data_IF_960595781983
#
_entry.id   IF_960595781983
#
_cell.length_a   1.000
_cell.length_b   1.000
_cell.length_c   1.000
_cell.angle_alpha   90.00
_cell.angle_beta   90.00
_cell.angle_gamma   90.00
#
_symmetry.space_group_name_H-M   'P 1'
#
loop_
_entity.id
_entity.type
_entity.pdbx_description
1 polymer ?
#
# COMPACT_ATOMS: atom_id res chain seq x y z
N UNK A 1 20.30 -21.82 -6.59
CA UNK A 1 18.78 -22.22 -5.91
C UNK A 1 18.64 -20.67 -5.05
N UNK A 2 17.30 -19.99 -5.07
CA UNK A 2 16.96 -18.99 -3.98
C UNK A 2 15.91 -19.20 -3.31
N UNK A 3 16.36 -18.69 -1.93
CA UNK A 3 15.39 -19.09 -0.73
C UNK A 3 15.52 -17.75 -0.03
N UNK A 4 13.84 -17.70 0.33
CA UNK A 4 13.33 -16.30 0.89
C UNK A 4 12.76 -16.46 2.49
N UNK A 5 12.82 -16.29 3.20
CA UNK A 5 11.83 -16.07 4.29
C UNK A 5 11.75 -14.86 4.67
N UNK A 6 10.43 -14.57 5.07
CA UNK A 6 9.73 -13.44 4.99
C UNK A 6 8.40 -13.51 5.91
N UNK A 7 9.42 -12.08 6.89
CA UNK A 7 8.63 -11.92 8.28
C UNK A 7 8.11 -10.44 8.12
N UNK A 8 6.61 -10.16 8.96
CA UNK A 8 6.18 -9.00 8.75
C UNK A 8 5.30 -9.01 10.03
N UNK A 9 4.92 -7.76 10.25
CA UNK A 9 4.12 -6.84 11.35
C UNK A 9 3.42 -5.40 11.23
N UNK A 10 2.38 -5.28 11.33
CA UNK A 10 1.80 -4.33 10.51
C UNK A 10 0.98 -3.85 12.03
N UNK A 11 0.71 -2.43 12.43
CA UNK A 11 0.34 -1.59 13.37
C UNK A 11 -0.37 -0.55 12.76
N UNK A 12 -1.66 -0.64 12.58
CA UNK A 12 -2.95 0.60 12.18
C UNK A 12 -3.28 0.93 13.37
N UNK A 13 -3.46 2.12 13.91
CA UNK A 13 -4.24 3.42 14.87
C UNK A 13 -5.16 4.25 13.85
N UNK A 14 -6.33 4.00 14.07
CA UNK A 14 -7.33 5.16 13.45
C UNK A 14 -8.09 5.71 15.02
N UNK A 15 -7.84 6.84 14.59
CA UNK A 15 -8.41 8.12 15.74
C UNK A 15 -9.37 9.14 15.04
N UNK A 16 -10.43 8.91 16.12
CA UNK A 16 -11.52 10.30 15.41
C UNK A 16 -11.15 11.28 15.88
N UNK A 17 -10.76 12.22 14.84
CA UNK A 17 -10.02 13.71 15.81
C UNK A 17 -11.20 14.77 16.55
N UNK A 18 -12.05 14.72 14.82
CA UNK A 18 -13.43 15.48 14.88
C UNK A 18 -14.60 14.83 14.80
N UNK A 19 -15.73 15.54 14.48
CA UNK A 19 -16.93 14.66 13.62
C UNK A 19 -16.63 14.76 12.16
N UNK A 20 -15.65 15.44 11.54
CA UNK A 20 -15.32 15.55 10.53
C UNK A 20 -14.16 15.09 9.96
N UNK A 21 -13.17 14.68 11.01
CA UNK A 21 -11.89 14.49 10.66
C UNK A 21 -11.19 13.23 11.63
N UNK A 22 -10.43 12.52 10.57
CA UNK A 22 -10.13 11.15 10.66
C UNK A 22 -9.30 11.22 10.86
N UNK A 23 -7.72 10.19 11.56
CA UNK A 23 -6.43 10.20 11.43
C UNK A 23 -5.71 8.61 11.73
N UNK A 24 -5.82 8.69 10.17
CA UNK A 24 -4.87 6.93 10.54
C UNK A 24 -3.79 6.85 10.21
N UNK A 25 -2.79 6.20 11.28
CA UNK A 25 -1.46 6.18 11.35
C UNK A 25 -1.51 4.68 11.07
N UNK A 26 -0.47 4.22 9.87
CA UNK A 26 0.21 3.01 9.50
C UNK A 26 1.66 3.03 9.45
N UNK A 27 2.21 1.94 10.88
CA UNK A 27 3.64 1.48 10.31
C UNK A 27 3.25 -0.01 10.65
N UNK A 28 4.38 -0.25 8.76
CA UNK A 28 4.85 -1.68 8.61
C UNK A 28 6.51 -2.11 8.87
N UNK A 29 6.55 -3.01 9.41
CA UNK A 29 7.57 -3.63 9.27
C UNK A 29 7.85 -5.19 8.70
N UNK A 30 8.76 -5.10 7.86
CA UNK A 30 8.96 -6.26 7.11
C UNK A 30 10.33 -6.90 7.13
N UNK A 31 10.62 -7.99 7.09
CA UNK A 31 12.64 -8.85 7.18
C UNK A 31 12.00 -10.10 6.45
N UNK A 32 13.00 -10.14 5.10
CA UNK A 32 13.42 -10.87 4.04
C UNK A 32 14.68 -10.94 4.14
N UNK A 33 14.92 -12.86 4.80
CA UNK A 33 15.98 -13.19 5.33
C UNK A 33 16.10 -13.86 3.35
N UNK A 34 17.05 -14.04 2.88
CA UNK A 34 17.77 -14.35 1.80
C UNK A 34 18.38 -15.17 1.37
N UNK A 35 18.31 -16.29 0.98
CA UNK A 35 19.84 -17.80 1.07
C UNK A 35 19.76 -18.07 0.00
N UNK A 36 20.98 -17.81 -0.91
CA UNK A 36 21.67 -17.76 -2.17
C UNK A 36 22.10 -19.27 -2.07
N UNK A 37 21.98 -20.00 -2.92
CA UNK A 37 22.47 -21.53 -2.73
C UNK A 37 23.11 -21.98 -4.55
N UNK A 38 24.44 -22.03 -5.07
CA UNK A 38 25.20 -22.50 -6.23
C UNK A 38 26.14 -22.42 -6.36
N UNK A 39 26.94 -22.35 -7.69
CA UNK A 39 28.14 -22.16 -8.04
C UNK A 39 28.44 -21.30 -8.89
N UNK A 40 27.42 -20.80 -9.39
CA UNK A 40 27.32 -19.74 -10.32
C UNK A 40 26.58 -18.69 -10.20
N UNK A 41 26.91 -17.77 -10.85
CA UNK A 41 25.58 -16.42 -10.91
C UNK A 41 25.18 -16.45 -9.50
N UNK A 42 24.27 -15.54 -9.02
CA UNK A 42 23.90 -14.84 -7.85
C UNK A 42 24.29 -15.97 -6.25
N UNK A 43 23.83 -17.26 -7.01
CA UNK A 43 24.55 -18.15 -5.66
C UNK A 43 26.16 -18.34 -5.47
N UNK A 44 26.72 -17.86 -6.37
CA UNK A 44 28.12 -17.71 -5.56
C UNK A 44 28.70 -16.11 -5.21
N UNK A 45 28.06 -15.16 -5.29
CA UNK A 45 28.04 -13.85 -5.10
C UNK A 45 27.34 -13.25 -3.63
N UNK A 46 26.48 -14.21 -3.30
CA UNK A 46 25.10 -13.59 -1.79
C UNK A 46 25.36 -11.80 -1.98
N UNK A 47 24.54 -11.80 -3.19
CA UNK A 47 24.43 -10.04 -3.01
C UNK A 47 23.41 -9.13 -2.23
N UNK A 48 22.80 -10.10 -1.68
CA UNK A 48 22.00 -9.74 0.11
C UNK A 48 21.81 -10.48 0.98
N UNK A 49 21.83 -10.60 2.19
CA UNK A 49 21.51 -11.62 3.09
C UNK A 49 19.99 -11.54 4.24
N UNK A 50 20.03 -10.20 4.20
CA UNK A 50 19.01 -9.71 5.04
C UNK A 50 18.57 -8.41 5.01
N UNK A 51 17.47 -8.57 3.73
CA UNK A 51 16.67 -6.76 4.01
C UNK A 51 15.56 -6.69 4.75
N UNK A 52 15.50 -5.36 5.51
CA UNK A 52 14.79 -4.81 5.95
C UNK A 52 13.63 -3.43 5.59
N UNK A 53 12.70 -3.63 5.55
CA UNK A 53 11.52 -2.47 4.89
C UNK A 53 10.98 -2.06 5.91
N UNK A 54 11.05 -0.92 6.10
CA UNK A 54 9.65 -0.46 7.26
C UNK A 54 9.43 0.99 6.63
N UNK A 55 7.47 0.54 6.66
CA UNK A 55 6.73 2.00 5.89
C UNK A 55 5.94 2.32 7.08
N UNK A 56 6.12 3.77 6.96
CA UNK A 56 5.18 4.49 7.88
C UNK A 56 4.74 5.30 7.25
N UNK A 57 2.89 5.93 7.13
CA UNK A 57 1.92 6.25 7.10
C UNK A 57 1.35 6.97 7.47
N UNK A 58 1.10 8.31 7.47
CA UNK A 58 0.28 9.21 8.26
C UNK A 58 -1.18 9.57 7.19
N UNK A 59 -2.64 9.15 7.20
CA UNK A 59 -3.46 9.48 6.58
C UNK A 59 -4.54 10.37 7.33
N UNK A 60 -4.48 11.60 6.73
CA UNK A 60 -6.05 12.68 7.04
C UNK A 60 -7.16 12.08 6.55
N UNK A 61 -8.24 11.86 6.93
CA UNK A 61 -9.45 12.31 5.65
C UNK A 61 -10.34 13.38 6.80
N UNK A 62 -10.86 14.11 5.90
CA UNK A 62 -11.72 15.53 6.09
C UNK A 62 -13.24 15.10 5.09
N UNK A 63 -14.51 15.25 6.14
CA UNK A 63 -15.29 15.41 5.53
C UNK A 63 -15.48 16.59 4.80
N UNK A 64 -15.87 16.76 3.68
CA UNK A 64 -16.09 17.86 2.96
C UNK A 64 -17.82 18.57 2.50
N UNK A 65 -18.42 17.23 2.56
CA UNK A 65 -19.97 17.33 2.16
C UNK A 65 -19.86 16.15 3.07
N UNK A 66 -21.56 15.75 3.39
CA UNK A 66 -22.29 14.83 3.53
C UNK A 66 -21.93 13.13 2.96
N UNK A 67 -21.69 13.14 1.24
CA UNK A 67 -21.06 12.37 0.59
C UNK A 67 -19.71 12.50 0.00
N UNK A 68 -18.99 13.27 0.25
CA UNK A 68 -17.45 13.63 -0.17
C UNK A 68 -16.75 14.17 0.72
N UNK A 69 -15.17 12.93 0.73
CA UNK A 69 -14.55 13.06 1.53
C UNK A 69 -12.86 13.64 0.87
N UNK A 70 -12.26 14.08 1.31
CA UNK A 70 -10.75 14.38 0.72
C UNK A 70 -9.63 13.67 1.67
N UNK A 71 -8.72 13.07 1.42
CA UNK A 71 -7.60 12.45 2.04
C UNK A 71 -6.31 12.96 1.75
N UNK A 72 -5.41 12.69 2.36
CA UNK A 72 -4.41 12.92 1.98
C UNK A 72 -3.00 12.75 3.48
N UNK A 73 -1.93 13.21 2.76
CA UNK A 73 -1.09 12.46 4.24
C UNK A 73 0.57 12.10 3.66
N UNK A 74 1.59 12.27 4.53
CA UNK A 74 2.89 11.79 3.98
C UNK A 74 2.84 10.43 4.37
N UNK A 75 4.25 9.82 3.41
CA UNK A 75 4.64 8.73 3.46
C UNK A 75 6.43 8.72 3.44
N UNK A 76 6.32 7.64 4.49
CA UNK A 76 7.93 7.01 4.86
C UNK A 76 8.48 6.22 4.24
N UNK A 77 9.04 5.85 3.82
CA UNK A 77 9.81 4.68 3.72
C UNK A 77 11.60 4.26 3.21
N UNK A 78 11.79 3.23 4.66
CA UNK A 78 13.26 2.96 4.65
C UNK A 78 13.44 1.26 4.26
N UNK A 79 14.14 1.45 3.23
CA UNK A 79 14.67 -0.47 3.02
C UNK A 79 16.05 -0.42 2.85
N UNK A 80 16.46 -1.40 3.51
CA UNK A 80 18.03 -1.45 3.53
C UNK A 80 18.49 -2.65 3.67
N UNK A 81 19.41 -3.38 3.42
CA UNK A 81 20.39 -4.33 3.95
C UNK A 81 20.97 -3.98 4.93
N UNK A 82 21.29 -5.22 6.11
CA UNK A 82 21.87 -4.98 7.06
C UNK A 82 23.08 -4.85 7.20
N UNK A 83 23.94 -4.11 6.26
CA UNK A 83 24.62 -3.42 6.44
C UNK A 83 24.92 -2.24 5.65
N UNK A 84 23.65 -1.78 5.28
CA UNK A 84 23.42 -0.42 4.24
C UNK A 84 23.32 0.42 5.87
N UNK A 85 23.76 1.62 5.13
CA UNK A 85 23.81 2.73 5.95
C UNK A 85 22.44 3.38 5.41
N UNK A 86 21.44 3.55 6.79
CA UNK A 86 20.24 3.76 6.50
C UNK A 86 19.41 5.09 5.70
N UNK A 87 20.61 6.19 6.13
CA UNK A 87 20.17 7.16 5.22
C UNK A 87 20.24 7.22 3.81
N UNK A 88 21.01 6.43 3.26
CA UNK A 88 20.77 6.24 1.64
C UNK A 88 19.80 5.28 1.23
N UNK A 89 18.43 5.14 1.97
CA UNK A 89 17.86 4.13 1.49
C UNK A 89 16.48 5.01 2.00
N UNK A 90 16.03 6.22 2.92
CA UNK A 90 15.19 6.71 2.81
C UNK A 90 14.33 7.42 1.77
N UNK A 91 12.72 7.38 1.28
CA UNK A 91 12.12 7.81 0.40
C UNK A 91 10.89 8.21 0.98
N UNK A 92 10.95 9.89 0.80
CA UNK A 92 9.93 10.22 1.02
C UNK A 92 9.21 10.58 -0.11
N UNK A 93 7.20 10.51 0.44
CA UNK A 93 6.57 10.80 -0.42
C UNK A 93 5.19 11.65 0.13
N UNK A 94 4.34 11.90 -0.76
CA UNK A 94 2.66 12.20 -0.10
C UNK A 94 1.51 11.74 -0.90
N UNK A 95 0.56 11.93 -0.59
CA UNK A 95 -0.70 11.26 -1.26
C UNK A 95 -1.53 12.63 -0.98
N UNK A 96 -1.87 13.26 -1.85
CA UNK A 96 -3.56 13.31 -1.81
C UNK A 96 -4.98 13.01 -2.96
N UNK A 97 -6.38 12.96 -2.41
CA UNK A 97 -6.89 12.14 -3.16
C UNK A 97 -8.82 12.94 -2.59
N UNK A 98 -9.69 12.16 -3.06
CA UNK A 98 -11.23 12.17 -2.60
C UNK A 98 -12.08 10.81 -2.88
N UNK A 99 -13.32 10.78 -2.39
CA UNK A 99 -13.61 9.68 -2.18
C UNK A 99 -14.81 10.59 -2.36
N UNK A 100 -16.06 9.74 -2.99
CA UNK A 100 -17.57 10.04 -3.26
C UNK A 100 -18.43 8.72 -3.18
N UNK A 101 -19.27 9.11 -2.06
CA UNK A 101 -20.52 8.22 -2.00
C UNK A 101 -21.70 8.65 -3.06
N UNK A 102 -21.84 7.96 -4.03
CA UNK A 102 -22.83 7.80 -5.43
C UNK A 102 -23.97 7.22 -4.92
N UNK A 103 -24.01 6.28 -4.29
CA UNK A 103 -25.08 5.32 -3.45
C UNK A 103 -24.62 3.95 -2.60
N UNK A 104 -25.65 3.56 -1.95
CA UNK A 104 -25.58 2.41 -0.55
C UNK A 104 -24.66 1.52 -1.44
N UNK A 105 -24.66 1.40 -2.47
CA UNK A 105 -23.89 0.61 -3.45
C UNK A 105 -23.12 0.95 -4.26
N UNK A 106 -22.17 2.33 -4.29
CA UNK A 106 -21.03 2.41 -4.74
C UNK A 106 -20.40 3.62 -4.20
N UNK A 107 -19.26 3.53 -3.82
CA UNK A 107 -17.91 4.82 -3.56
C UNK A 107 -16.94 4.85 -4.77
N UNK A 108 -16.40 5.70 -4.74
CA UNK A 108 -15.44 5.58 -5.83
C UNK A 108 -15.03 6.71 -5.64
N UNK A 109 -13.79 7.55 -6.38
CA UNK A 109 -13.17 8.40 -5.94
C UNK A 109 -11.22 8.01 -6.69
N UNK A 110 -10.30 9.08 -6.40
CA UNK A 110 -9.35 9.01 -7.01
C UNK A 110 -8.52 10.27 -6.54
N UNK A 111 -7.25 9.86 -6.42
CA UNK A 111 -5.96 10.94 -6.22
C UNK A 111 -4.52 10.80 -7.12
N UNK A 112 -3.67 11.11 -6.65
CA UNK A 112 -1.94 11.38 -6.85
C UNK A 112 -1.04 11.45 -5.26
N UNK A 113 -0.51 10.69 -5.70
CA UNK A 113 0.54 10.45 -4.82
C UNK A 113 1.93 10.63 -5.79
N UNK A 114 3.27 10.95 -4.68
CA UNK A 114 4.17 10.93 -5.08
C UNK A 114 5.31 10.60 -4.50
N UNK A 115 6.25 10.11 -4.93
CA UNK A 115 7.40 9.58 -3.94
C UNK A 115 8.95 9.73 -4.65
N UNK A 116 9.72 10.10 -3.95
CA UNK A 116 11.18 10.19 -4.02
C UNK A 116 11.78 8.87 -4.34
N UNK A 117 11.88 8.78 -5.50
CA UNK A 117 12.94 7.75 -5.83
C UNK A 117 14.41 7.71 -5.62
N UNK A 118 15.08 6.65 -4.98
CA UNK A 118 16.39 6.42 -4.93
C UNK A 118 17.25 7.39 -5.90
N UNK A 119 17.04 7.85 -6.79
CA UNK A 119 18.17 7.86 -7.97
C UNK A 119 17.81 9.68 -8.34
N UNK A 120 17.28 10.38 -7.64
CA UNK A 120 16.70 11.61 -7.36
C UNK A 120 15.61 12.04 -8.31
N UNK A 121 14.67 10.96 -8.84
CA UNK A 121 13.65 10.93 -9.52
C UNK A 121 12.42 10.92 -8.56
N UNK A 122 11.46 12.03 -9.06
CA UNK A 122 9.72 12.30 -8.20
C UNK A 122 9.35 11.09 -9.34
N UNK A 123 8.55 9.91 -8.36
CA UNK A 123 7.40 9.41 -8.93
C UNK A 123 6.18 9.42 -8.87
N UNK A 124 5.41 10.02 -9.73
CA UNK A 124 3.88 10.55 -9.69
C UNK A 124 3.58 8.76 -9.71
N UNK A 125 2.57 8.60 -9.09
CA UNK A 125 1.47 7.81 -9.29
C UNK A 125 -0.36 7.98 -8.90
N UNK A 126 -1.00 7.70 -9.77
CA UNK A 126 -2.18 7.73 -9.61
C UNK A 126 -3.14 7.11 -8.45
N UNK A 127 -3.75 7.07 -7.61
CA UNK A 127 -4.76 6.77 -7.08
C UNK A 127 -6.06 6.44 -7.63
N UNK A 128 -6.63 5.00 -7.48
CA UNK A 128 -7.89 4.68 -7.85
C UNK A 128 -8.67 4.20 -6.09
N UNK A 129 -10.04 4.86 -6.45
CA UNK A 129 -10.69 4.51 -5.37
C UNK A 129 -12.39 4.26 -5.71
N UNK A 130 -11.98 3.08 -5.25
CA UNK A 130 -13.30 2.05 -6.13
C UNK A 130 -14.01 0.97 -4.81
N UNK A 131 -15.48 0.95 -4.76
CA UNK A 131 -16.00 0.19 -3.64
C UNK A 131 -17.13 0.07 -4.42
N UNK A 132 -17.51 -1.07 -5.23
CA UNK A 132 -19.27 -1.28 -5.69
C UNK A 132 -19.47 -2.72 -5.87
N UNK A 133 -20.61 -2.52 -4.66
CA UNK A 133 -21.37 -3.83 -4.54
C UNK A 133 -22.33 -4.23 -5.91
N UNK A 134 -21.82 -4.71 -6.65
CA UNK A 134 -23.30 -4.86 -7.87
C UNK A 134 -23.71 -5.91 -7.53
N UNK A 135 -23.55 -6.99 -6.74
CA UNK A 135 -24.71 -7.59 -6.62
C UNK A 135 -24.63 -7.89 -4.53
N UNK A 136 -25.28 -8.84 -3.90
CA UNK A 136 -25.23 -8.82 -2.32
C UNK A 136 -24.08 -9.37 -2.31
N UNK A 137 -23.70 -10.78 -2.63
CA UNK A 137 -22.26 -11.25 -3.39
C UNK A 137 -21.06 -11.05 -3.53
N UNK A 138 -21.32 -10.10 -4.70
CA UNK A 138 -20.55 -9.62 -5.78
C UNK A 138 -19.77 -7.79 -4.99
N UNK A 139 -18.76 -7.61 -4.94
CA UNK A 139 -18.41 -6.36 -5.04
C UNK A 139 -17.19 -6.14 -6.37
N UNK A 140 -16.72 -4.85 -6.46
CA UNK A 140 -15.46 -5.05 -7.33
C UNK A 140 -14.93 -3.46 -6.12
N UNK A 141 -13.88 -4.18 -6.10
CA UNK A 141 -12.99 -2.78 -5.16
C UNK A 141 -11.48 -2.58 -5.25
N UNK A 142 -11.43 -1.72 -5.30
CA UNK A 142 -9.97 -0.84 -5.43
C UNK A 142 -8.75 -1.40 -4.25
N UNK A 143 -8.27 -2.21 -4.06
CA UNK A 143 -7.71 -1.85 -2.28
C UNK A 143 -6.52 -0.69 -2.24
N UNK A 144 -7.13 0.27 -1.42
CA UNK A 144 -5.99 1.50 -1.15
C UNK A 144 -5.38 1.10 0.01
N UNK A 145 -5.08 0.27 0.87
CA UNK A 145 -4.80 -0.35 1.91
C UNK A 145 -3.77 -1.11 2.23
N UNK A 146 -3.43 -1.68 0.69
CA UNK A 146 -2.46 -2.63 0.68
C UNK A 146 -0.97 -2.41 0.70
N UNK A 147 -0.86 -0.90 -0.22
CA UNK A 147 0.59 -0.75 -0.57
C UNK A 147 0.47 0.46 -1.14
N UNK A 148 0.60 1.51 0.01
CA UNK A 148 0.82 3.34 -0.42
C UNK A 148 2.32 3.05 -1.80
N UNK A 149 2.10 3.78 -2.60
CA UNK A 149 2.80 3.83 -3.36
C UNK A 149 3.17 3.08 -4.25
N UNK A 150 3.18 2.16 -5.12
CA UNK A 150 3.38 1.01 -5.94
C UNK A 150 2.57 0.18 -6.79
N UNK A 151 1.69 0.74 -6.10
CA UNK A 151 0.32 -0.15 -6.92
C UNK A 151 -1.39 0.38 -7.60
N UNK A 152 -1.80 0.05 -8.37
CA UNK A 152 -3.11 0.23 -8.99
C UNK A 152 -3.25 -0.81 -9.14
N UNK A 153 -5.02 -0.84 -8.75
CA UNK A 153 -5.83 -2.23 -8.96
C UNK A 153 -7.13 -2.72 -8.52
N UNK A 154 -7.79 -3.11 -9.38
CA UNK A 154 -9.22 -3.68 -8.95
C UNK A 154 -9.11 -5.01 -8.95
N UNK A 155 -10.08 -5.65 -7.81
CA UNK A 155 -9.98 -6.83 -7.58
C UNK A 155 -11.54 -7.15 -7.20
N UNK A 156 -12.43 -7.53 -8.10
CA UNK A 156 -13.72 -8.27 -7.86
C UNK A 156 -13.90 -9.88 -6.79
N UNK A 157 -14.06 -9.67 -5.66
CA UNK A 157 -14.66 -10.21 -4.95
C UNK A 157 -16.31 -10.96 -4.85
N UNK A 158 -16.30 -12.15 -4.65
CA UNK A 158 -17.44 -13.30 -4.51
C UNK A 158 -17.82 -13.64 -3.40
N UNK A 159 -18.53 -13.49 -2.67
CA UNK A 159 -18.78 -13.88 -1.71
C UNK A 159 -20.44 -14.77 -1.17
N UNK A 160 -20.08 -16.39 -1.97
CA UNK A 160 -21.12 -16.84 -2.05
C UNK A 160 -21.80 -17.36 -0.63
N UNK A 161 -21.03 -17.48 0.51
CA UNK A 161 -21.52 -17.52 1.60
C UNK A 161 -20.75 -16.60 2.50
N UNK A 162 -20.95 -16.92 3.54
CA UNK A 162 -20.26 -15.97 4.56
C UNK A 162 -19.03 -16.24 4.84
N UNK A 163 -18.71 -17.79 5.14
CA UNK A 163 -17.60 -17.98 5.40
C UNK A 163 -16.32 -18.46 3.90
N UNK A 164 -16.63 -18.24 3.06
CA UNK A 164 -16.35 -18.17 1.73
C UNK A 164 -16.10 -16.91 0.98
N UNK A 165 -14.81 -16.88 0.52
CA UNK A 165 -14.42 -15.23 -0.30
C UNK A 165 -13.24 -16.21 -1.73
N UNK A 166 -14.00 -15.73 -2.66
CA UNK A 166 -13.02 -15.72 -4.14
C UNK A 166 -12.85 -14.63 -4.43
N UNK A 167 -11.50 -14.00 -4.64
CA UNK A 167 -11.29 -12.86 -5.35
C UNK A 167 -10.74 -13.12 -6.60
N UNK A 168 -10.53 -12.71 -7.79
CA UNK A 168 -10.26 -12.48 -8.75
C UNK A 168 -9.87 -11.06 -9.00
N UNK A 169 -8.68 -10.31 -9.46
CA UNK A 169 -8.09 -8.72 -9.59
C UNK A 169 -6.66 -8.78 -10.64
N UNK A 170 -6.21 -7.60 -11.10
CA UNK A 170 -5.50 -7.05 -11.89
C UNK A 170 -5.11 -5.88 -11.07
N UNK A 171 -3.53 -6.14 -11.41
CA UNK A 171 -3.16 -4.89 -10.46
C UNK A 171 -1.87 -4.39 -11.16
N UNK A 172 -1.28 -3.28 -11.86
CA UNK A 172 -0.12 -2.54 -12.01
C UNK A 172 0.59 -2.17 -10.85
N UNK A 173 1.78 -2.77 -11.10
CA UNK A 173 2.93 -1.90 -10.11
C UNK A 173 3.63 -1.05 -10.66
N UNK A 174 4.03 0.33 -10.44
CA UNK A 174 4.93 1.70 -10.62
C UNK A 174 6.10 1.25 -9.87
N UNK A 175 7.57 0.58 -11.02
CA UNK A 175 8.31 0.02 -9.86
C UNK A 175 9.52 0.81 -10.82
#
# INVERSE_FOLDING_TARGET
>A
KVEVSRYGAELRVHYKATEEDDLQFRFQHQRDDWNFSGTTGLGNDDPWDLVTTMDLALQWTHQLEEKTQIFGGPIIKWSGDSGAAQSDSDVFGGMIGFTHVHSDTLVFGGGIGVIEALEDENRLFPILVLDWKIAEEVTLTSDLTTRYGSRIGVELVWKPRKEWSLGAGISYDYT
#
